data_IF_446348303261
#
_entry.id   IF_446348303261
#
_cell.length_a   1.000
_cell.length_b   1.000
_cell.length_c   1.000
_cell.angle_alpha   90.00
_cell.angle_beta   90.00
_cell.angle_gamma   90.00
#
_symmetry.space_group_name_H-M   'P 1'
#
loop_
_entity.id
_entity.type
_entity.pdbx_description
1 polymer ?
#
# COMPACT_ATOMS: atom_id res chain seq x y z
N UNK A 1 -19.84 -1.28 7.62
CA UNK A 1 -19.56 -2.48 8.17
C UNK A 1 -18.70 -3.45 7.52
N UNK A 2 -19.58 -4.57 7.15
CA UNK A 2 -18.76 -5.59 6.99
C UNK A 2 -17.86 -5.58 5.96
N UNK A 3 -18.85 -4.95 4.82
CA UNK A 3 -18.10 -4.92 3.46
C UNK A 3 -16.56 -3.97 3.49
N UNK A 4 -16.64 -2.48 4.23
CA UNK A 4 -15.48 -2.05 4.26
C UNK A 4 -14.35 -3.06 5.13
N UNK A 5 -14.51 -3.47 6.03
CA UNK A 5 -13.65 -4.75 6.77
C UNK A 5 -13.13 -4.85 5.40
N UNK A 6 -14.06 -6.01 4.62
CA UNK A 6 -13.68 -6.90 4.04
C UNK A 6 -12.40 -6.33 2.79
N UNK A 7 -13.14 -4.79 2.09
CA UNK A 7 -11.75 -4.55 1.58
C UNK A 7 -10.51 -3.72 1.99
N UNK A 8 -10.58 -3.67 3.22
CA UNK A 8 -9.50 -3.38 3.38
C UNK A 8 -8.86 -4.68 3.60
N UNK A 9 -9.04 -5.81 4.48
CA UNK A 9 -8.57 -7.25 4.56
C UNK A 9 -7.99 -7.77 2.79
N UNK A 10 -9.09 -7.48 1.94
CA UNK A 10 -8.26 -8.10 0.69
C UNK A 10 -7.48 -7.08 0.49
N UNK A 11 -7.27 -6.19 0.96
CA UNK A 11 -5.98 -4.91 -0.16
C UNK A 11 -4.89 -5.66 0.56
N UNK A 12 -4.90 -5.93 1.75
CA UNK A 12 -3.69 -6.26 2.74
C UNK A 12 -3.32 -7.52 2.17
N UNK A 13 -4.28 -8.61 1.96
CA UNK A 13 -3.85 -9.53 1.75
C UNK A 13 -3.48 -9.95 0.08
N UNK A 14 -3.72 -9.35 -1.04
CA UNK A 14 -3.25 -9.25 -2.32
C UNK A 14 -2.15 -8.82 -2.47
N UNK A 15 -1.90 -7.82 -2.17
CA UNK A 15 -0.91 -6.59 -2.58
C UNK A 15 -0.23 -6.38 -0.80
N UNK A 16 0.40 -8.05 -0.83
CA UNK A 16 1.15 -7.98 0.83
C UNK A 16 2.18 -7.13 0.61
N UNK A 17 2.92 -7.53 -0.33
CA UNK A 17 4.47 -6.76 -0.69
C UNK A 17 4.24 -5.45 -0.67
N UNK A 18 3.07 -4.66 -1.78
CA UNK A 18 2.99 -3.49 -1.98
C UNK A 18 2.64 -2.85 -0.06
N UNK A 19 2.01 -3.79 0.37
CA UNK A 19 1.93 -3.04 1.67
C UNK A 19 2.73 -3.05 3.09
N UNK A 20 3.32 -4.19 2.61
CA UNK A 20 5.03 -4.12 3.74
C UNK A 20 5.46 -2.57 3.21
N UNK A 21 5.62 -2.16 2.43
CA UNK A 21 6.40 -0.98 1.35
C UNK A 21 5.67 -0.14 2.42
N UNK A 22 4.46 0.21 2.46
CA UNK A 22 3.60 1.19 2.71
C UNK A 22 3.83 1.48 3.67
N UNK A 23 4.03 -0.09 5.13
CA UNK A 23 4.48 0.25 6.49
C UNK A 23 5.35 0.70 6.70
N UNK A 24 7.00 0.42 5.55
CA UNK A 24 8.18 0.95 5.85
C UNK A 24 7.86 2.50 5.54
N UNK A 25 7.11 2.83 4.79
CA UNK A 25 7.02 4.63 4.83
C UNK A 25 6.77 5.41 5.48
N UNK A 26 5.53 4.22 6.13
CA UNK A 26 4.91 5.05 7.35
C UNK A 26 5.52 4.85 8.67
N UNK A 27 6.43 4.00 8.44
CA UNK A 27 7.58 4.40 9.81
C UNK A 27 8.43 5.13 9.47
N UNK A 28 9.27 5.35 8.18
CA UNK A 28 9.89 6.24 8.29
C UNK A 28 9.12 7.65 8.33
N UNK A 29 7.94 8.28 7.89
CA UNK A 29 7.62 9.46 7.72
C UNK A 29 7.33 9.61 9.69
N UNK A 30 6.73 8.94 10.04
CA UNK A 30 6.24 9.47 11.41
C UNK A 30 7.50 9.46 12.43
N UNK A 31 8.63 8.92 11.89
CA UNK A 31 10.21 9.35 12.61
C UNK A 31 10.43 10.35 12.48
N UNK A 32 10.75 10.57 11.09
CA UNK A 32 11.32 11.63 10.67
C UNK A 32 10.75 13.08 9.90
N UNK A 33 9.69 12.81 9.79
CA UNK A 33 8.62 13.77 9.80
C UNK A 33 7.37 14.04 10.92
N UNK A 34 6.97 12.90 12.21
CA UNK A 34 5.77 13.02 13.03
C UNK A 34 4.96 13.17 12.41
N UNK A 35 4.70 12.26 11.28
CA UNK A 35 3.40 11.76 10.33
C UNK A 35 3.01 10.89 10.61
N UNK A 36 1.93 10.72 11.01
CA UNK A 36 1.00 9.49 11.12
C UNK A 36 -0.02 9.39 10.14
N UNK A 37 0.76 8.45 8.91
CA UNK A 37 -0.38 8.44 7.97
C UNK A 37 -1.57 7.65 8.22
N UNK A 38 -2.90 7.85 8.15
CA UNK A 38 -4.34 7.56 8.06
C UNK A 38 -4.05 5.87 7.12
N UNK A 39 -5.28 5.77 7.85
CA UNK A 39 -5.44 4.19 7.07
C UNK A 39 -5.77 4.15 5.28
N UNK A 40 -6.42 5.09 5.58
CA UNK A 40 -6.67 5.36 3.92
C UNK A 40 -5.91 6.27 3.12
N UNK A 41 -4.86 6.53 3.83
CA UNK A 41 -3.57 7.10 3.11
C UNK A 41 -2.99 5.86 2.61
N UNK A 42 -2.63 5.19 3.61
CA UNK A 42 -2.02 3.84 3.25
C UNK A 42 -2.57 2.53 2.54
N UNK A 43 -3.87 2.63 2.41
CA UNK A 43 -4.21 1.72 1.52
C UNK A 43 -4.46 2.49 0.06
N UNK A 44 -4.20 3.57 -0.01
CA UNK A 44 -4.09 4.82 -1.52
C UNK A 44 -2.60 3.80 -2.08
N UNK A 45 -1.77 4.53 -0.82
CA UNK A 45 -0.39 4.14 -1.51
C UNK A 45 -0.26 2.59 -1.75
N UNK A 46 -0.94 1.73 -1.19
CA UNK A 46 -1.06 0.41 -1.27
C UNK A 46 -1.04 0.10 -3.00
N UNK A 47 -2.44 0.47 -3.14
CA UNK A 47 -2.80 0.38 -4.35
C UNK A 47 -2.23 0.68 -5.75
N UNK A 48 -1.46 1.98 -5.03
CA UNK A 48 -0.70 2.74 -6.56
C UNK A 48 0.89 2.35 -6.65
N UNK A 49 1.42 1.80 -5.41
CA UNK A 49 2.36 1.17 -5.84
C UNK A 49 2.29 0.29 -6.38
N UNK A 50 1.57 -1.05 -6.24
CA UNK A 50 0.94 -2.19 -6.73
C UNK A 50 0.65 -1.78 -8.34
N UNK A 51 0.17 -0.99 -8.71
CA UNK A 51 0.12 -0.70 -10.15
C UNK A 51 1.34 -0.05 -10.83
N UNK A 52 2.08 0.53 -9.96
CA UNK A 52 3.52 0.77 -10.54
C UNK A 52 4.21 -0.27 -10.80
N UNK A 53 3.82 -1.67 -10.00
CA UNK A 53 4.88 -2.65 -9.92
C UNK A 53 4.52 -3.24 -10.89
N UNK A 54 2.57 -3.50 -11.15
CA UNK A 54 2.40 -4.25 -12.13
C UNK A 54 2.80 -3.82 -13.74
N UNK A 55 3.08 -2.55 -14.11
CA UNK A 55 3.44 -1.56 -15.25
C UNK A 55 4.69 -2.00 -15.39
N UNK A 56 5.71 -2.31 -14.70
CA UNK A 56 7.00 -2.34 -14.50
C UNK A 56 7.24 -3.36 -14.98
N UNK A 57 6.67 -4.50 -14.20
CA UNK A 57 6.79 -5.75 -14.84
C UNK A 57 6.56 -5.91 -16.19
N UNK A 58 5.28 -5.64 -16.64
CA UNK A 58 5.02 -5.98 -18.30
C UNK A 58 5.77 -5.19 -18.82
N UNK A 59 6.47 -3.80 -18.68
CA UNK A 59 7.56 -3.43 -19.73
C UNK A 59 8.89 -4.25 -19.50
N UNK A 60 8.80 -4.72 -18.04
CA UNK A 60 10.33 -5.84 -18.76
C UNK A 60 9.78 -7.06 -19.64
N UNK A 61 8.87 -7.36 -19.57
CA UNK A 61 8.41 -9.12 -20.23
C UNK A 61 8.01 -8.28 -21.99
N UNK A 62 8.33 -6.76 -22.18
CA UNK A 62 8.35 -7.26 -23.50
C UNK A 62 9.49 -6.90 -24.41
#
# INVERSE_FOLDING_TARGET
RQRQMCIETVIKEQYREAYGCVKMIYLMMEEEYKYAMTEDEMLYLTIHIQKITEDHKRLKNL
#
